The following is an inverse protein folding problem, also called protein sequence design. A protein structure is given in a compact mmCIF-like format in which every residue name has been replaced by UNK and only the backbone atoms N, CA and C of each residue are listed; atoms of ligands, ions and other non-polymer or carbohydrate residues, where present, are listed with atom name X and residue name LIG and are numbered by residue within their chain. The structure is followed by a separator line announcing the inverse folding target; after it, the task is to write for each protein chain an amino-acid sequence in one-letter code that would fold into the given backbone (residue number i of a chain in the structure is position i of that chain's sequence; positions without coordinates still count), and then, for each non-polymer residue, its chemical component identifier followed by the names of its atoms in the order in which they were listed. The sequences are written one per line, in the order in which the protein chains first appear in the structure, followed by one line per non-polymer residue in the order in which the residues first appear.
data_IF_969946992409
#
_entry.id   IF_969946992409
#
_cell.length_a   1.000
_cell.length_b   1.000
_cell.length_c   1.000
_cell.angle_alpha   90.00
_cell.angle_beta   90.00
_cell.angle_gamma   90.00
#
_symmetry.space_group_name_H-M   'P 1'
#
loop_
_entity.id
_entity.type
_entity.pdbx_description
1 polymer ?
#
# COMPACT_ATOMS: atom_id res chain seq x y z
N UNK A 1 4.08 12.10 -3.81
CA UNK A 1 3.09 11.81 -5.01
C UNK A 1 2.22 12.97 -4.91
N UNK A 2 0.90 12.76 -5.90
CA UNK A 2 0.12 13.72 -5.94
C UNK A 2 -1.30 13.55 -5.85
N UNK A 3 -1.69 12.04 -6.27
CA UNK A 3 -2.94 11.26 -6.23
C UNK A 3 -2.89 9.79 -5.79
N UNK A 4 -3.90 9.60 -5.68
CA UNK A 4 -3.75 7.79 -5.58
C UNK A 4 -3.94 7.35 -6.81
N UNK A 5 -3.47 7.74 -7.65
CA UNK A 5 -3.37 6.87 -9.36
C UNK A 5 -1.88 6.90 -9.39
N UNK A 6 -1.39 7.88 -8.86
CA UNK A 6 0.25 7.81 -8.74
C UNK A 6 1.00 6.67 -7.78
N UNK A 7 0.51 6.60 -6.68
CA UNK A 7 0.38 5.46 -5.69
C UNK A 7 0.52 4.43 -6.57
N UNK A 8 -1.02 4.46 -6.78
CA UNK A 8 -1.15 2.65 -7.37
C UNK A 8 -0.13 2.58 -8.33
N UNK A 9 0.43 3.36 -9.13
CA UNK A 9 1.57 3.33 -10.50
C UNK A 9 2.26 3.09 -9.88
N UNK A 10 3.32 3.93 -8.84
CA UNK A 10 4.01 3.46 -8.11
C UNK A 10 4.40 1.94 -7.20
N UNK A 11 3.25 1.57 -6.44
CA UNK A 11 3.01 0.38 -5.51
C UNK A 11 3.42 -0.82 -6.94
N UNK A 12 2.26 -0.69 -8.16
CA UNK A 12 2.69 -1.79 -8.64
C UNK A 12 3.98 -1.76 -9.53
N UNK A 13 4.48 -0.86 -10.28
CA UNK A 13 6.11 -0.89 -10.28
C UNK A 13 7.31 -1.64 -9.35
N UNK A 14 6.98 -0.91 -7.83
CA UNK A 14 7.74 -1.46 -6.93
C UNK A 14 7.72 -2.72 -6.76
N UNK A 15 6.18 -3.70 -6.21
CA UNK A 15 5.64 -4.60 -5.71
C UNK A 15 5.85 -5.57 -6.96
N UNK A 16 5.86 -5.27 -8.65
CA UNK A 16 5.64 -6.01 -9.32
C UNK A 16 4.35 -6.83 -9.60
N UNK A 17 3.02 -5.93 -9.62
CA UNK A 17 1.86 -6.12 -9.73
C UNK A 17 1.46 -7.11 -10.75
N UNK A 18 2.07 -6.61 -11.70
CA UNK A 18 1.72 -7.46 -13.68
C UNK A 18 0.97 -6.04 -14.20
N UNK A 19 0.54 -6.83 -15.16
CA UNK A 19 -0.21 -5.89 -16.13
C UNK A 19 -1.82 -5.91 -15.83
N UNK A 20 -2.57 -6.32 -15.52
CA UNK A 20 -3.91 -6.62 -14.55
C UNK A 20 -4.45 -6.13 -13.88
N UNK A 21 -3.74 -5.24 -13.21
CA UNK A 21 -3.52 -4.44 -11.89
C UNK A 21 -4.70 -3.46 -12.49
N UNK A 22 -6.04 -3.19 -11.91
CA UNK A 22 -6.88 -2.49 -12.22
C UNK A 22 -7.18 -0.96 -11.12
N UNK A 23 -5.71 -0.32 -10.41
CA UNK A 23 -5.76 0.21 -9.68
C UNK A 23 -6.79 1.16 -9.08
N UNK A 24 -7.19 0.37 -8.11
CA UNK A 24 -8.45 0.84 -7.12
C UNK A 24 -8.20 -0.04 -5.75
N UNK A 25 -8.70 0.32 -4.62
CA UNK A 25 -8.57 -0.11 -3.28
C UNK A 25 -8.87 -1.06 -3.09
N UNK A 26 -9.86 -2.07 -4.08
CA UNK A 26 -9.90 -3.54 -3.73
C UNK A 26 -8.62 -3.99 -4.31
N UNK A 27 -8.14 -3.80 -5.40
CA UNK A 27 -6.92 -4.44 -5.85
C UNK A 27 -5.83 -4.39 -5.32
N UNK A 28 -5.68 -2.77 -4.80
CA UNK A 28 -4.61 -2.71 -4.28
C UNK A 28 -4.99 -3.76 -2.57
N UNK A 29 -5.83 -4.43 -1.92
CA UNK A 29 -6.05 -5.04 -1.04
C UNK A 29 -5.55 -6.55 -1.47
N UNK A 30 -6.23 -7.09 -2.72
CA UNK A 30 -5.76 -8.14 -3.11
C UNK A 30 -4.24 -8.26 -3.41
N UNK A 31 -3.79 -7.59 -3.99
CA UNK A 31 -2.25 -7.49 -4.33
C UNK A 31 -1.55 -7.71 -2.98
N UNK A 32 -1.72 -6.59 -2.56
CA UNK A 32 -1.04 -6.46 -0.36
C UNK A 32 -0.98 -8.18 0.38
N UNK A 33 -2.45 -8.44 -0.05
CA UNK A 33 -2.67 -9.47 1.05
C UNK A 33 -2.61 -10.90 0.29
N UNK A 34 -2.18 -10.87 -0.43
CA UNK A 34 -2.49 -12.38 -1.11
C UNK A 34 -0.94 -12.55 -2.52
N UNK A 35 -0.68 -11.81 -2.96
CA UNK A 35 0.50 -11.49 -3.78
C UNK A 35 1.40 -11.31 -3.77
N UNK A 36 2.20 -10.25 -2.78
CA UNK A 36 3.18 -9.73 -2.77
C UNK A 36 3.68 -10.63 -1.52
N UNK A 37 5.31 -11.09 -1.82
CA UNK A 37 5.94 -11.72 -1.21
C UNK A 37 6.85 -10.93 0.13
N UNK A 38 6.29 -11.64 0.72
CA UNK A 38 7.17 -11.22 2.63
C UNK A 38 8.65 -11.55 2.78
N UNK A 39 9.44 -10.89 3.26
CA UNK A 39 9.14 -9.50 4.04
C UNK A 39 8.88 -8.18 3.07
N UNK A 40 8.15 -7.47 3.17
CA UNK A 40 8.30 -6.65 2.96
C UNK A 40 8.41 -5.06 4.36
N UNK A 41 8.96 -3.91 3.30
CA UNK A 41 9.06 -2.51 4.30
C UNK A 41 8.54 -1.60 3.47
N UNK A 42 7.30 -0.61 3.49
CA UNK A 42 6.83 0.41 2.12
C UNK A 42 6.97 1.49 3.50
N UNK A 43 7.93 2.20 2.80
CA UNK A 43 8.65 3.94 3.25
C UNK A 43 7.97 4.68 2.26
N UNK A 44 7.03 5.50 3.15
CA UNK A 44 6.41 6.48 2.06
C UNK A 44 6.85 7.44 2.29
N UNK A 45 7.74 8.06 1.88
CA UNK A 45 8.84 9.60 2.05
C UNK A 45 7.56 10.65 1.67
N UNK A 46 7.68 12.16 2.08
CA UNK A 46 7.13 12.97 1.70
C UNK A 46 5.19 12.96 2.13
N UNK A 47 4.80 11.74 3.02
CA UNK A 47 3.69 11.76 3.32
C UNK A 47 2.48 12.91 3.88
N UNK A 48 3.26 13.53 4.53
CA UNK A 48 2.19 15.03 4.79
C UNK A 48 2.07 15.68 3.59
N UNK A 49 2.78 15.71 2.84
CA UNK A 49 3.10 16.25 1.23
C UNK A 49 1.76 15.40 0.05
N UNK A 50 2.31 14.47 0.01
CA UNK A 50 0.91 13.43 -0.25
C UNK A 50 -0.33 13.49 0.39
N UNK A 51 -1.00 13.08 1.06
CA UNK A 51 -1.38 13.95 2.07
C UNK A 51 -2.41 14.80 1.78
N UNK A 52 -1.62 15.76 1.89
CA UNK A 52 -2.07 17.43 1.22
C UNK A 52 -2.51 17.31 -0.19
N UNK A 53 -2.01 17.19 -1.13
CA UNK A 53 -1.83 17.02 -2.64
C UNK A 53 -3.62 16.10 -3.15
N UNK A 54 -3.05 15.10 -2.67
CA UNK A 54 -4.35 13.76 -2.92
C UNK A 54 -5.14 13.79 -2.14
N UNK A 55 -5.15 14.93 -0.86
CA UNK A 55 -6.91 14.98 -0.31
C UNK A 55 -6.44 13.59 1.00
N UNK A 56 -7.09 14.21 2.37
CA UNK A 56 -7.42 13.49 3.19
C UNK A 56 -8.24 12.42 3.09
N UNK A 57 -8.96 12.13 2.68
CA UNK A 57 -10.46 10.88 2.26
C UNK A 57 -8.94 9.82 1.61
N UNK A 58 -8.81 10.31 0.69
CA UNK A 58 -8.28 9.24 -0.15
C UNK A 58 -6.77 8.55 0.66
N UNK A 59 -6.12 9.53 0.89
CA UNK A 59 -4.94 9.03 1.48
C UNK A 59 -5.43 8.21 3.03
N UNK A 60 -6.45 8.44 3.39
CA UNK A 60 -6.34 7.96 4.78
C UNK A 60 -7.12 6.24 4.18
N UNK A 61 -7.78 6.11 3.02
CA UNK A 61 -8.64 5.14 2.61
C UNK A 61 -7.27 3.92 2.13
N UNK A 62 -6.37 4.43 1.76
CA UNK A 62 -4.61 4.27 1.17
C UNK A 62 -3.91 3.07 2.35
N UNK A 63 -4.00 4.61 3.30
CA UNK A 63 -3.46 4.07 4.23
C UNK A 63 -4.08 2.51 5.21
N UNK A 64 -5.63 3.06 5.30
CA UNK A 64 -6.08 1.56 5.89
C UNK A 64 -5.90 0.60 5.54
N UNK A 65 -5.47 0.40 4.09
CA UNK A 65 -5.23 -0.99 3.04
C UNK A 65 -4.08 -1.40 3.19
N UNK A 66 -3.15 -0.55 3.94
CA UNK A 66 -1.37 -1.02 4.14
C UNK A 66 -1.80 -1.08 5.84
N UNK A 67 -2.02 -0.89 6.71
CA UNK A 67 -2.25 -1.04 7.70
C UNK A 67 -3.18 -2.39 8.52
N UNK A 68 -4.44 -2.58 7.47
CA UNK A 68 -5.36 -4.31 7.46
C UNK A 68 -4.14 -4.61 6.83
N UNK A 69 -3.22 -4.80 6.34
CA UNK A 69 -2.48 -5.45 5.38
C UNK A 69 -1.11 -5.84 6.71
N UNK A 70 -0.94 -5.03 7.05
CA UNK A 70 -0.01 -5.44 8.50
C UNK A 70 -0.95 -6.27 9.28
N UNK A 71 -2.13 -6.40 9.95
CA UNK A 71 -2.83 -6.87 10.47
C UNK A 71 -3.24 -8.22 10.29
N UNK A 72 -3.66 -8.30 8.96
CA UNK A 72 -3.86 -9.57 8.59
C UNK A 72 -2.47 -10.40 8.89
N UNK A 73 -0.87 -10.18 8.20
CA UNK A 73 0.10 -10.98 8.59
C UNK A 73 0.37 -11.16 10.07
N UNK A 74 -0.09 -10.38 10.65
CA UNK A 74 0.32 -10.39 12.31
C UNK A 74 -0.61 -11.08 12.98
N UNK A 75 -2.02 -11.24 12.46
CA UNK A 75 -3.21 -12.27 12.62
C UNK A 75 -3.00 -13.86 12.38
N UNK A 76 -2.06 -13.78 11.04
CA UNK A 76 -1.76 -15.24 10.52
C UNK A 76 -0.30 -15.78 11.00
N UNK A 77 0.35 -14.96 12.20
CA UNK A 77 1.20 -15.24 12.84
C UNK A 77 2.79 -15.49 11.49
N UNK A 78 2.92 -14.93 10.95
CA UNK A 78 3.79 -15.00 10.14
C UNK A 78 5.30 -14.44 10.53
N UNK A 79 6.07 -15.04 10.40
CA UNK A 79 7.80 -14.63 11.02
C UNK A 79 8.09 -13.55 9.65
N UNK A 80 7.87 -13.37 8.42
CA UNK A 80 8.34 -11.96 7.46
C UNK A 80 7.17 -11.48 7.35
N UNK A 81 6.95 -10.49 7.47
CA UNK A 81 5.49 -9.57 7.43
C UNK A 81 5.88 -8.33 6.42
N UNK A 82 4.62 -7.68 5.97
CA UNK A 82 4.73 -6.00 5.98
C UNK A 82 4.30 -5.63 6.95
N UNK A 83 5.17 -4.45 6.60
CA UNK A 83 4.92 -3.26 7.53
C UNK A 83 5.08 -1.82 6.37
N UNK A 84 4.96 -0.58 7.16
CA UNK A 84 4.63 0.27 6.59
C UNK A 84 5.06 1.71 7.45
N UNK A 85 5.78 2.57 6.91
CA UNK A 85 6.39 3.94 7.66
C UNK A 85 5.83 5.13 6.98
N UNK A 86 5.05 6.22 7.79
CA UNK A 86 4.87 7.35 7.32
C UNK A 86 6.12 8.48 7.29
N UNK A 87 7.15 8.65 6.32
CA UNK A 87 7.72 9.76 6.42
C UNK A 87 7.56 10.95 6.00
#
# INVERSE_FOLDING_TARGET
MSSEADLHRELARLLDFGPFYSANLDALWDRLSTDVERPVHLLWTESGTSRAAMGPQSFERVERILQETVEQDAAWKLKERFTYELA
#
